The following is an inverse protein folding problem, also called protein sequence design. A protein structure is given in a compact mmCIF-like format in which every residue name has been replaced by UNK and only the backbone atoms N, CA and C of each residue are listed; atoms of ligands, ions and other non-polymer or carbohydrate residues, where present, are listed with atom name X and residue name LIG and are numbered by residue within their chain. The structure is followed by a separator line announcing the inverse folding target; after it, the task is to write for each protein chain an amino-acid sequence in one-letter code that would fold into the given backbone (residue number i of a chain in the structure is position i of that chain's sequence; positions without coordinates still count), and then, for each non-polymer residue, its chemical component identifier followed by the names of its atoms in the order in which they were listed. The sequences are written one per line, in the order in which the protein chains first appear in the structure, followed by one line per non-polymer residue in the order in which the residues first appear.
data_IF_098924466106
#
_entry.id   IF_098924466106
#
_cell.length_a   1.000
_cell.length_b   1.000
_cell.length_c   1.000
_cell.angle_alpha   90.00
_cell.angle_beta   90.00
_cell.angle_gamma   90.00
#
_symmetry.space_group_name_H-M   'P 1'
#
loop_
_entity.id
_entity.type
_entity.pdbx_description
1 polymer ?
#
# COMPACT_ATOMS: atom_id res chain seq x y z
N UNK A 1 3.89 3.06 15.77
CA UNK A 1 3.11 2.14 16.66
C UNK A 1 4.14 1.64 17.66
N UNK A 2 3.40 1.81 19.34
CA UNK A 2 4.40 2.04 20.08
C UNK A 2 5.56 0.81 20.30
N UNK A 3 5.55 0.02 19.81
CA UNK A 3 5.92 -1.17 20.06
C UNK A 3 7.15 -1.27 18.74
N UNK A 4 6.98 -0.93 17.34
CA UNK A 4 7.76 -0.78 16.39
C UNK A 4 7.60 -2.36 16.03
N UNK A 5 6.64 -3.18 16.22
CA UNK A 5 6.34 -4.17 15.03
C UNK A 5 5.10 -4.27 14.42
N UNK A 6 4.76 -5.35 13.12
CA UNK A 6 3.82 -5.34 13.13
C UNK A 6 2.47 -5.81 13.54
N UNK A 7 0.95 -5.10 13.42
CA UNK A 7 -0.36 -5.68 13.93
C UNK A 7 -1.11 -5.94 12.92
N UNK A 8 -1.89 -6.86 12.81
CA UNK A 8 -2.74 -6.94 12.22
C UNK A 8 -4.42 -6.10 13.05
N UNK A 9 -4.80 -4.87 12.53
CA UNK A 9 -6.06 -4.07 12.85
C UNK A 9 -6.97 -4.64 12.71
N UNK A 10 -7.77 -3.98 13.20
CA UNK A 10 -9.85 -4.72 13.13
C UNK A 10 -10.74 -4.02 13.78
N UNK A 11 -11.38 -3.78 13.86
CA UNK A 11 -12.73 -3.28 14.73
C UNK A 11 -12.65 -2.02 13.25
N UNK A 12 -12.20 -0.91 14.17
CA UNK A 12 -11.90 0.47 13.45
C UNK A 12 -10.45 0.68 13.01
N UNK A 13 -9.64 -0.39 13.45
CA UNK A 13 -8.56 -0.19 13.10
C UNK A 13 -7.91 0.35 14.47
N UNK A 14 -8.69 -0.02 15.72
CA UNK A 14 -8.54 0.30 17.27
C UNK A 14 -8.06 -0.80 17.54
N UNK A 15 -8.29 -1.81 17.14
CA UNK A 15 -8.27 -3.29 18.12
C UNK A 15 -6.98 -4.06 17.35
N UNK A 16 -6.25 -4.58 18.04
CA UNK A 16 -4.91 -4.96 17.47
C UNK A 16 -4.62 -6.75 17.51
N UNK A 17 -3.99 -7.61 17.31
CA UNK A 17 -3.30 -8.84 17.30
C UNK A 17 -2.20 -8.82 16.87
N UNK A 18 -1.05 -9.73 17.15
CA UNK A 18 0.08 -9.65 17.01
C UNK A 18 -0.18 -10.87 15.63
N UNK A 19 0.66 -10.48 14.19
CA UNK A 19 0.77 -11.15 12.96
C UNK A 19 2.54 -11.32 13.13
N UNK A 20 2.88 -12.38 12.32
CA UNK A 20 3.52 -12.76 12.06
C UNK A 20 4.11 -12.94 10.48
N UNK A 21 4.69 -11.47 9.73
CA UNK A 21 5.41 -11.65 8.93
C UNK A 21 6.72 -10.95 8.65
N UNK A 22 7.23 -11.09 7.70
CA UNK A 22 8.68 -10.21 7.44
C UNK A 22 8.78 -9.91 6.08
N UNK A 23 9.17 -8.86 5.69
CA UNK A 23 9.78 -7.90 4.82
C UNK A 23 11.21 -7.48 4.94
N UNK A 24 11.50 -8.63 5.48
CA UNK A 24 13.33 -8.11 5.53
C UNK A 24 13.71 -8.56 3.84
N UNK A 25 14.78 -7.67 3.87
CA UNK A 25 15.81 -7.45 2.83
C UNK A 25 14.56 -7.01 1.46
N UNK A 26 13.35 -6.31 1.36
CA UNK A 26 12.48 -5.79 0.24
C UNK A 26 12.99 -4.32 0.72
N UNK A 27 13.00 -3.51 -0.16
CA UNK A 27 12.87 -2.06 -0.30
C UNK A 27 11.27 -1.68 -0.56
N UNK A 28 11.00 -0.46 0.38
CA UNK A 28 9.79 0.34 0.42
C UNK A 28 9.86 1.12 0.41
N UNK A 29 9.09 1.59 -0.99
CA UNK A 29 8.96 3.15 -2.12
C UNK A 29 7.31 3.52 -1.58
N UNK A 30 7.85 4.90 -1.31
CA UNK A 30 6.60 5.81 -1.28
C UNK A 30 6.48 7.05 -2.04
N UNK A 31 5.01 6.78 -2.87
CA UNK A 31 5.35 7.52 -3.75
C UNK A 31 3.82 8.64 -3.07
N UNK A 32 4.08 9.84 -2.89
CA UNK A 32 2.68 10.75 -2.58
C UNK A 32 2.64 11.79 -3.60
N UNK A 33 1.61 11.08 -4.12
CA UNK A 33 1.18 12.97 -4.90
C UNK A 33 0.75 13.95 -3.89
N UNK A 34 0.54 15.06 -4.53
CA UNK A 34 -0.04 16.71 -4.07
C UNK A 34 -1.61 16.54 -3.84
N UNK A 35 -2.20 15.28 -4.15
CA UNK A 35 -3.57 15.16 -3.87
C UNK A 35 -3.85 15.13 -2.48
N UNK A 36 -5.11 15.91 -1.97
CA UNK A 36 -5.34 15.72 -0.70
C UNK A 36 -6.81 14.80 -0.56
N UNK A 37 -7.03 13.95 0.11
CA UNK A 37 -7.82 13.20 -0.68
C UNK A 37 -8.63 13.39 1.14
N UNK A 38 -9.95 13.63 1.31
CA UNK A 38 -10.90 13.57 2.72
C UNK A 38 -11.26 12.48 2.70
N UNK A 39 -10.45 12.19 4.03
CA UNK A 39 -11.38 10.50 4.59
C UNK A 39 -12.34 10.14 4.60
N UNK A 40 -13.37 11.35 5.11
CA UNK A 40 -14.71 10.72 5.61
C UNK A 40 -15.46 10.61 3.78
N UNK A 41 -14.73 11.43 2.91
CA UNK A 41 -15.37 11.14 1.90
C UNK A 41 -14.85 10.15 1.26
N UNK A 42 -13.92 9.35 1.24
CA UNK A 42 -13.26 7.93 0.94
C UNK A 42 -14.13 6.99 1.64
N UNK A 43 -14.25 7.08 2.61
CA UNK A 43 -15.16 5.87 3.52
C UNK A 43 -15.90 5.98 3.38
N UNK A 44 -16.67 7.16 2.60
CA UNK A 44 -18.30 7.38 2.27
C UNK A 44 -18.71 6.35 0.81
N UNK A 45 -17.66 6.46 0.23
CA UNK A 45 -17.72 5.67 -1.17
C UNK A 45 -17.06 4.98 -1.04
N UNK A 46 -16.37 3.58 -0.47
CA UNK A 46 -15.89 2.48 -0.58
C UNK A 46 -17.25 1.89 -0.53
N UNK A 47 -16.68 1.07 -1.50
CA UNK A 47 -17.61 -0.39 -1.54
C UNK A 47 -17.05 -1.81 -1.20
N UNK A 48 -17.39 -2.37 -0.40
CA UNK A 48 -17.03 -3.74 0.51
C UNK A 48 -16.84 -4.72 -0.41
N UNK A 49 -15.78 -4.83 -0.74
CA UNK A 49 -15.35 -6.09 -1.83
C UNK A 49 -15.66 -7.10 -1.38
N UNK A 50 -16.42 -8.17 -1.88
CA UNK A 50 -15.59 -9.91 -1.47
C UNK A 50 -14.73 -10.31 -1.76
N UNK A 51 -13.59 -10.13 -0.54
CA UNK A 51 -12.26 -10.35 -0.42
C UNK A 51 -12.64 -12.14 0.04
N UNK A 52 -12.02 -12.92 -0.38
CA UNK A 52 -12.21 -14.26 -0.87
C UNK A 52 -11.26 -14.71 0.64
N UNK A 53 -10.47 -14.06 1.26
CA UNK A 53 -9.75 -14.01 2.17
C UNK A 53 -9.42 -13.41 2.90
N UNK A 54 -9.23 -13.75 4.57
CA UNK A 54 -8.71 -12.86 5.34
C UNK A 54 -7.41 -12.10 5.21
N UNK A 55 -7.07 -10.41 5.65
CA UNK A 55 -5.82 -10.63 5.82
C UNK A 55 -4.65 -10.82 6.57
N UNK A 56 -5.16 -11.55 7.55
CA UNK A 56 -4.38 -12.34 8.48
C UNK A 56 -3.80 -13.29 7.58
N UNK A 57 -4.20 -14.16 6.52
CA UNK A 57 -4.05 -15.26 5.93
C UNK A 57 -3.41 -14.89 4.91
N UNK A 58 -3.22 -14.01 4.18
CA UNK A 58 -2.92 -13.48 2.99
C UNK A 58 -1.36 -12.80 3.26
N UNK A 59 -1.24 -12.28 4.30
CA UNK A 59 0.61 -11.60 4.94
C UNK A 59 0.90 -12.96 5.38
N UNK A 60 0.50 -14.28 5.51
CA UNK A 60 1.18 -15.79 5.60
C UNK A 60 1.87 -16.16 4.19
N UNK A 61 1.18 -15.61 3.26
CA UNK A 61 1.58 -16.21 1.61
C UNK A 61 2.98 -15.39 1.25
N UNK A 62 3.85 -15.87 0.68
CA UNK A 62 4.60 -15.29 -0.40
C UNK A 62 4.20 -13.52 -1.06
N UNK A 63 5.21 -12.38 -1.17
CA UNK A 63 4.83 -11.15 -0.97
C UNK A 63 4.18 -10.77 -2.52
N UNK A 64 4.75 -12.09 -3.59
CA UNK A 64 4.22 -11.89 -4.78
C UNK A 64 2.98 -12.59 -5.05
N UNK A 65 2.07 -13.67 -4.26
CA UNK A 65 0.66 -13.60 -4.20
C UNK A 65 -0.21 -12.48 -3.66
N UNK A 66 0.87 -11.23 -2.69
CA UNK A 66 -0.23 -10.12 -2.42
C UNK A 66 -1.27 -9.64 -3.16
N UNK A 67 -0.36 -9.25 -4.36
CA UNK A 67 -1.16 -8.98 -5.79
C UNK A 67 -2.48 -9.62 -6.07
N UNK A 68 -2.56 -10.62 -5.76
CA UNK A 68 -3.97 -11.18 -6.12
C UNK A 68 -4.75 -11.17 -5.10
N UNK A 69 -4.31 -10.94 -3.96
CA UNK A 69 -5.35 -11.54 -3.09
C UNK A 69 -5.17 -10.41 -2.00
N UNK A 70 -4.53 -9.10 -1.57
CA UNK A 70 -4.16 -8.04 -0.72
C UNK A 70 -4.83 -6.93 -1.57
N UNK A 71 -6.47 -6.57 -1.44
CA UNK A 71 -6.65 -5.95 -1.93
C UNK A 71 -7.30 -4.70 -1.01
N UNK A 72 -6.98 -3.20 -1.60
CA UNK A 72 -7.65 -2.00 -1.24
C UNK A 72 -8.49 -1.59 -1.14
N UNK A 73 -9.83 -1.35 -0.75
CA UNK A 73 -11.36 -1.32 -1.12
C UNK A 73 -11.03 0.36 -1.38
N UNK A 74 -10.50 1.30 -1.30
CA UNK A 74 -10.24 2.78 -1.17
C UNK A 74 -9.83 2.63 -2.50
N UNK A 75 -9.26 1.44 -3.30
CA UNK A 75 -8.48 1.62 -4.56
C UNK A 75 -9.42 2.24 -6.04
N UNK A 76 -10.60 1.56 -5.78
CA UNK A 76 -11.57 1.58 -6.82
C UNK A 76 -11.82 3.24 -7.04
N UNK A 77 -12.87 3.50 -5.93
CA UNK A 77 -13.04 4.81 -5.66
C UNK A 77 -11.61 5.79 -5.78
N UNK A 78 -10.96 6.04 -5.31
CA UNK A 78 -9.18 6.49 -5.32
C UNK A 78 -8.72 6.82 -6.81
N UNK A 79 -8.83 5.68 -7.52
CA UNK A 79 -8.21 5.48 -8.77
C UNK A 79 -9.08 6.04 -10.39
N UNK A 80 -10.68 5.71 -9.44
CA UNK A 80 -11.44 6.64 -10.40
C UNK A 80 -11.45 8.07 -10.27
N UNK A 81 -11.55 8.41 -9.32
CA UNK A 81 -11.13 10.32 -9.05
C UNK A 81 -10.14 10.70 -9.39
N UNK A 82 -8.94 9.88 -8.84
CA UNK A 82 -7.59 10.85 -9.12
C UNK A 82 -7.11 9.88 -10.12
N UNK A 83 -6.82 10.04 -11.10
CA UNK A 83 -5.54 8.75 -12.14
C UNK A 83 -4.82 9.08 -11.93
N UNK A 84 -3.95 10.64 -11.53
CA UNK A 84 -2.59 10.53 -11.17
C UNK A 84 -2.18 9.36 -9.96
N UNK A 85 -3.10 8.93 -8.70
CA UNK A 85 -2.38 7.86 -8.15
C UNK A 85 -2.50 6.59 -8.39
N UNK A 86 -3.46 6.39 -9.57
CA UNK A 86 -3.66 5.33 -10.57
C UNK A 86 -2.12 4.56 -11.33
N UNK A 87 -1.63 6.43 -11.97
CA UNK A 87 -0.60 6.33 -12.62
C UNK A 87 0.74 6.09 -12.03
N UNK A 88 0.61 6.59 -10.69
CA UNK A 88 1.61 5.90 -9.67
C UNK A 88 1.93 4.49 -9.43
N UNK A 89 0.67 4.29 -8.96
CA UNK A 89 0.72 2.46 -8.97
C UNK A 89 1.03 1.53 -10.17
N UNK A 90 0.74 2.37 -11.66
CA UNK A 90 1.09 1.62 -12.86
C UNK A 90 2.56 2.09 -13.33
N UNK A 91 3.28 2.97 -12.74
CA UNK A 91 4.29 3.17 -12.89
C UNK A 91 5.08 2.64 -11.77
N UNK A 92 5.05 2.15 -10.61
CA UNK A 92 5.89 1.17 -9.70
C UNK A 92 5.63 -0.37 -9.93
N UNK A 93 5.14 -0.84 -10.87
CA UNK A 93 4.68 -2.06 -11.54
C UNK A 93 5.81 -1.97 -12.33
N UNK A 94 5.91 -1.22 -13.24
CA UNK A 94 6.69 -1.02 -14.58
C UNK A 94 8.38 -1.35 -14.23
N UNK A 95 8.83 -0.75 -13.46
CA UNK A 95 9.78 -0.29 -12.62
C UNK A 95 9.81 -2.09 -11.72
N UNK A 96 9.13 -2.94 -11.59
CA UNK A 96 9.16 -4.59 -10.71
C UNK A 96 8.93 -4.79 -9.43
N UNK A 97 7.97 -3.27 -9.16
CA UNK A 97 7.27 -3.84 -7.89
C UNK A 97 7.22 -5.31 -7.61
N UNK A 98 7.13 -5.60 -6.25
CA UNK A 98 6.58 -7.13 -5.91
C UNK A 98 5.36 -7.03 -5.89
N UNK A 99 4.73 -5.48 -5.37
CA UNK A 99 3.74 -5.15 -4.92
C UNK A 99 3.50 -3.92 -4.50
N UNK A 100 2.22 -3.61 -4.82
CA UNK A 100 1.90 -1.79 -5.04
C UNK A 100 0.36 -1.58 -4.24
N UNK A 101 0.28 -0.72 -3.85
CA UNK A 101 -0.66 -0.58 -2.86
C UNK A 101 -1.16 0.81 -2.29
N UNK A 102 -2.36 1.63 -2.69
CA UNK A 102 -2.62 2.68 -1.67
C UNK A 102 -2.45 2.55 0.09
N UNK A 103 -1.87 3.38 0.31
CA UNK A 103 -1.98 3.60 2.49
C UNK A 103 -3.25 3.99 2.64
N UNK A 104 -3.90 3.09 3.49
CA UNK A 104 -4.87 3.90 3.63
C UNK A 104 -6.07 4.27 2.67
N UNK A 105 -6.70 5.23 2.90
CA UNK A 105 -7.51 6.26 2.08
C UNK A 105 -6.97 7.23 0.95
N UNK A 106 -5.42 6.97 1.04
CA UNK A 106 -4.67 7.80 0.15
C UNK A 106 -4.17 9.24 0.61
N UNK A 107 -3.52 9.51 -0.29
CA UNK A 107 -3.04 10.11 -1.70
C UNK A 107 -1.54 9.20 -1.60
N UNK A 108 -1.10 8.45 -0.77
CA UNK A 108 0.29 7.89 -0.69
C UNK A 108 0.25 6.45 -1.13
N UNK A 109 0.62 6.15 -2.30
CA UNK A 109 1.00 4.69 -2.96
C UNK A 109 2.66 4.79 -2.52
N UNK A 110 1.94 3.06 -1.89
CA UNK A 110 3.59 2.19 -1.78
C UNK A 110 3.89 1.07 -2.41
N UNK A 111 5.10 1.05 -2.63
CA UNK A 111 5.82 -0.09 -3.43
C UNK A 111 6.67 -1.18 -2.71
N UNK A 112 6.53 -2.39 -2.73
CA UNK A 112 7.51 -3.72 -1.97
C UNK A 112 8.13 -4.33 -3.27
N UNK A 113 9.84 -3.47 -3.25
CA UNK A 113 10.41 -3.69 -4.64
C UNK A 113 11.53 -4.77 -3.33
N UNK A 114 12.65 -5.64 -4.46
CA UNK A 114 13.75 -6.20 -4.28
C UNK A 114 15.07 -5.50 -3.99
N UNK A 115 15.26 -4.77 -5.28
CA UNK A 115 16.19 -3.79 -5.13
C UNK A 115 15.58 -2.37 -5.22
N UNK A 116 16.28 -1.23 -4.83
CA UNK A 116 16.61 -0.08 -5.17
C UNK A 116 15.94 0.49 -6.43
N UNK A 117 15.25 1.58 -6.69
CA UNK A 117 14.66 2.20 -7.68
C UNK A 117 15.16 3.48 -7.43
N UNK A 118 15.24 4.17 -8.87
CA UNK A 118 15.45 5.73 -9.01
C UNK A 118 14.13 6.46 -9.17
N UNK A 119 14.01 6.89 -7.68
CA UNK A 119 12.65 7.61 -7.53
C UNK A 119 12.48 9.06 -7.95
N UNK A 120 13.80 9.81 -8.26
CA UNK A 120 13.85 11.24 -8.41
C UNK A 120 13.24 11.76 -10.07
N UNK A 121 13.89 10.66 -10.88
CA UNK A 121 13.45 10.56 -12.30
C UNK A 121 12.49 9.99 -12.77
N UNK A 122 11.17 9.27 -11.60
CA UNK A 122 10.52 8.89 -12.50
C UNK A 122 8.95 9.67 -11.80
N UNK A 123 9.37 10.40 -10.69
CA UNK A 123 8.32 11.18 -10.25
C UNK A 123 9.17 12.58 -9.55
N UNK A 124 9.36 13.54 -10.30
CA UNK A 124 10.21 14.53 -10.06
C UNK A 124 9.15 15.43 -9.50
N UNK A 125 7.73 15.69 -9.57
CA UNK A 125 6.93 16.37 -9.46
C UNK A 125 6.10 15.92 -7.50
N UNK A 126 6.69 14.60 -7.60
CA UNK A 126 6.10 14.03 -5.99
C UNK A 126 7.25 14.08 -4.86
N UNK A 127 6.51 13.90 -3.37
CA UNK A 127 7.37 13.46 -2.70
C UNK A 127 7.57 12.29 -2.71
N UNK A 128 8.90 11.56 -2.33
CA UNK A 128 9.53 10.37 -2.99
C UNK A 128 9.99 9.75 -1.86
N UNK A 129 10.24 8.41 -1.10
CA UNK A 129 10.95 8.14 -0.36
C UNK A 129 11.26 6.38 -0.42
N UNK A 130 12.73 6.15 -0.34
CA UNK A 130 13.03 4.84 -0.25
C UNK A 130 13.70 3.75 0.81
N UNK A 131 13.23 3.14 1.39
CA UNK A 131 14.16 2.60 2.76
C UNK A 131 14.34 1.09 2.23
N UNK A 132 15.26 0.65 3.10
CA UNK A 132 15.21 -1.33 3.25
C UNK A 132 14.69 -1.45 4.44
N UNK A 133 13.69 -2.38 4.49
CA UNK A 133 12.69 -2.78 5.44
C UNK A 133 13.68 -3.47 6.29
N UNK A 134 13.16 -3.30 7.70
CA UNK A 134 13.86 -4.29 8.99
C UNK A 134 13.13 -5.52 9.32
N UNK A 135 11.84 -5.31 9.10
CA UNK A 135 10.82 -6.38 9.39
C UNK A 135 10.09 -6.96 8.60
#
# INVERSE_FOLDING_TARGET
FIENIPFFAYGKGDEFQKVKFSLKNFYIVIVKTQVHIDSATAYANITSSNHKYPVKEIVQLPVQKWKKYMLNDFEEYVFERYPEISDVKRELYKQEAVYVSLSGSGSAVYGIFRAPVNLRELFPDYFTWQGRSIF
#
